data_IF_054258107704
#
_entry.id   IF_054258107704
#
_cell.length_a   1.000
_cell.length_b   1.000
_cell.length_c   1.000
_cell.angle_alpha   90.00
_cell.angle_beta   90.00
_cell.angle_gamma   90.00
#
_symmetry.space_group_name_H-M   'P 1'
#
loop_
_entity.id
_entity.type
_entity.pdbx_description
1 polymer ?
#
# COMPACT_ATOMS: atom_id res chain seq x y z
N UNK A 1 26.72 53.42 -7.58
CA UNK A 1 25.45 52.79 -6.71
C UNK A 1 24.59 51.93 -7.82
N UNK A 2 25.21 50.53 -7.31
CA UNK A 2 25.04 49.53 -8.43
C UNK A 2 24.32 48.67 -7.69
N UNK A 3 23.06 48.52 -8.50
CA UNK A 3 21.72 47.60 -8.29
C UNK A 3 21.91 46.56 -8.40
N UNK A 4 21.76 45.44 -7.69
CA UNK A 4 21.83 44.25 -7.72
C UNK A 4 20.35 43.42 -7.48
N UNK A 5 19.44 43.44 -9.04
CA UNK A 5 18.71 42.70 -8.61
C UNK A 5 18.80 41.35 -8.46
N UNK A 6 18.12 40.92 -7.63
CA UNK A 6 18.11 39.47 -6.60
C UNK A 6 17.02 38.94 -7.83
N UNK A 7 17.47 38.53 -8.47
CA UNK A 7 16.10 37.00 -9.45
C UNK A 7 16.08 35.88 -8.04
N UNK A 8 14.78 35.94 -7.37
CA UNK A 8 14.33 34.57 -7.02
C UNK A 8 13.52 33.82 -8.19
N UNK A 9 14.77 32.42 -8.30
CA UNK A 9 14.28 31.94 -9.03
C UNK A 9 13.28 30.71 -7.99
N UNK A 10 12.11 30.72 -8.14
CA UNK A 10 10.89 30.00 -7.65
C UNK A 10 10.97 28.21 -8.54
N UNK A 11 11.66 27.47 -8.29
CA UNK A 11 11.63 26.16 -8.43
C UNK A 11 10.31 25.61 -8.11
N UNK A 12 9.13 25.89 -9.20
CA UNK A 12 8.37 24.41 -8.99
C UNK A 12 8.00 23.14 -8.95
N UNK A 13 8.86 22.81 -8.10
CA UNK A 13 8.55 21.38 -7.45
C UNK A 13 6.86 20.80 -8.29
N UNK A 14 6.99 20.40 -9.26
CA UNK A 14 5.97 19.54 -9.99
C UNK A 14 5.93 18.37 -8.89
N UNK A 15 5.38 18.23 -7.90
CA UNK A 15 5.32 16.76 -7.44
C UNK A 15 4.09 15.86 -7.79
N UNK A 16 4.19 15.29 -9.30
CA UNK A 16 3.82 14.08 -9.75
C UNK A 16 3.38 13.11 -8.69
N UNK A 17 2.00 13.28 -7.78
CA UNK A 17 1.06 12.43 -7.21
C UNK A 17 0.99 11.20 -7.63
N UNK A 18 1.62 10.40 -7.36
CA UNK A 18 2.01 9.04 -7.45
C UNK A 18 0.50 8.34 -7.82
N UNK A 19 -0.75 7.84 -9.16
CA UNK A 19 -1.52 7.14 -8.78
C UNK A 19 -1.61 6.09 -8.54
N UNK A 20 -1.74 5.87 -7.11
CA UNK A 20 -1.51 4.38 -6.81
C UNK A 20 -3.24 3.46 -7.07
N UNK A 21 -3.71 3.74 -8.23
CA UNK A 21 -4.64 3.11 -9.07
C UNK A 21 -4.26 1.33 -8.94
N UNK A 22 -5.14 0.63 -8.33
CA UNK A 22 -5.30 -0.77 -8.69
C UNK A 22 -5.53 -1.26 -10.34
N UNK A 23 -5.42 -2.54 -10.86
CA UNK A 23 -5.88 -2.93 -12.05
C UNK A 23 -7.18 -3.36 -11.93
N UNK A 24 -7.70 -3.45 -10.76
CA UNK A 24 -9.31 -3.44 -10.58
C UNK A 24 -10.14 -1.94 -11.35
N UNK A 25 -9.75 -0.90 -10.90
CA UNK A 25 -10.07 0.46 -10.84
C UNK A 25 -9.20 1.49 -12.35
N UNK A 26 -8.68 0.42 -12.34
CA UNK A 26 -8.18 0.87 -14.16
C UNK A 26 -8.75 -0.06 -15.17
N UNK A 27 -9.70 -0.96 -14.68
CA UNK A 27 -10.58 -1.73 -15.55
C UNK A 27 -11.74 -1.35 -15.33
N UNK A 28 -11.80 -0.47 -14.69
CA UNK A 28 -13.65 -0.35 -14.17
C UNK A 28 -14.26 -1.45 -13.81
N UNK A 29 -13.62 -2.31 -12.83
CA UNK A 29 -14.27 -3.28 -12.28
C UNK A 29 -14.41 -4.45 -12.82
N UNK A 30 -13.48 -4.81 -13.91
CA UNK A 30 -13.42 -5.90 -15.20
C UNK A 30 -11.74 -6.13 -15.02
N UNK A 31 -11.21 -6.08 -14.14
CA UNK A 31 -9.84 -6.34 -14.55
C UNK A 31 -9.55 -6.82 -12.88
N UNK A 32 -9.03 -7.98 -12.32
CA UNK A 32 -8.72 -7.83 -11.31
C UNK A 32 -6.89 -7.93 -11.45
N UNK A 33 -5.79 -7.94 -10.35
CA UNK A 33 -4.61 -8.02 -10.66
C UNK A 33 -4.07 -9.08 -10.52
N UNK A 34 -2.77 -9.44 -11.22
CA UNK A 34 -1.93 -10.33 -11.53
C UNK A 34 -1.02 -10.83 -9.88
N UNK A 35 -0.19 -11.69 -9.76
CA UNK A 35 0.29 -11.58 -8.38
C UNK A 35 1.51 -10.57 -8.78
N UNK A 36 2.16 -10.11 -9.96
CA UNK A 36 3.35 -9.68 -9.92
C UNK A 36 2.82 -7.99 -9.71
N UNK A 37 1.67 -7.64 -10.21
CA UNK A 37 0.67 -6.26 -10.20
C UNK A 37 0.80 -5.94 -8.34
N UNK A 38 0.25 -6.54 -7.93
CA UNK A 38 0.09 -7.10 -6.18
C UNK A 38 1.64 -6.53 -5.34
N UNK A 39 2.58 -7.82 -5.72
CA UNK A 39 3.83 -7.01 -5.46
C UNK A 39 4.36 -6.22 -5.37
N UNK A 40 4.40 -5.88 -6.60
CA UNK A 40 4.70 -4.16 -7.15
C UNK A 40 4.16 -3.08 -6.33
N UNK A 41 2.87 -3.26 -6.40
CA UNK A 41 1.89 -2.18 -5.52
C UNK A 41 2.35 -1.89 -4.16
N UNK A 42 2.31 -3.62 -3.45
CA UNK A 42 2.51 -3.26 -2.08
C UNK A 42 4.06 -2.38 -1.96
N UNK A 43 5.23 -2.52 -3.05
CA UNK A 43 6.25 -2.70 -2.75
C UNK A 43 6.34 -1.09 -3.18
N UNK A 44 5.40 -0.31 -4.04
CA UNK A 44 5.51 1.22 -4.10
C UNK A 44 4.89 1.47 -2.75
N UNK A 45 3.59 1.09 -2.65
CA UNK A 45 3.33 1.98 -0.73
C UNK A 45 4.47 2.01 0.11
N UNK A 46 4.80 0.57 0.50
CA UNK A 46 6.30 0.49 1.62
C UNK A 46 7.43 1.72 1.33
N UNK A 47 7.13 1.87 -0.03
CA UNK A 47 9.08 2.83 -0.48
C UNK A 47 8.23 4.00 -0.02
N UNK A 48 6.68 4.81 -0.48
CA UNK A 48 6.30 5.75 -0.55
C UNK A 48 5.70 6.60 0.74
N UNK A 49 5.40 5.38 2.04
CA UNK A 49 4.46 5.81 3.12
C UNK A 49 5.20 4.70 4.00
N UNK A 50 5.89 5.63 5.00
CA UNK A 50 6.35 5.52 6.40
C UNK A 50 5.53 4.52 7.39
N UNK A 51 4.28 4.63 7.35
CA UNK A 51 2.92 4.00 7.93
C UNK A 51 2.86 2.50 6.77
N UNK A 52 3.69 2.32 5.87
CA UNK A 52 3.66 0.70 5.48
C UNK A 52 4.64 -0.14 5.57
N UNK A 53 4.86 -0.91 5.58
CA UNK A 53 5.64 -1.70 5.43
C UNK A 53 5.38 -3.44 5.05
N UNK A 54 6.05 -4.07 3.95
CA UNK A 54 6.21 -5.39 3.59
C UNK A 54 6.92 -6.48 4.44
N UNK A 55 6.48 -7.06 4.87
CA UNK A 55 7.27 -8.36 5.75
C UNK A 55 7.08 -9.87 5.17
N UNK A 56 8.51 -10.50 4.54
CA UNK A 56 8.06 -12.12 4.47
C UNK A 56 8.43 -12.47 5.73
N UNK A 57 7.48 -13.48 5.88
CA UNK A 57 6.62 -14.68 6.20
C UNK A 57 6.82 -16.35 6.78
N UNK A 58 7.19 -16.60 5.69
CA UNK A 58 7.94 -17.88 5.53
C UNK A 58 7.37 -18.07 4.05
N UNK A 59 7.00 -19.29 3.48
CA UNK A 59 6.95 -19.76 2.19
C UNK A 59 5.70 -20.59 1.65
N UNK A 60 5.07 -20.30 0.48
CA UNK A 60 3.93 -20.91 0.19
C UNK A 60 4.09 -22.69 -0.03
N UNK A 61 3.49 -23.12 -0.69
CA UNK A 61 4.03 -24.98 -1.14
C UNK A 61 4.79 -24.75 -2.42
N UNK A 62 4.43 -23.52 -2.75
CA UNK A 62 5.38 -23.69 -4.05
C UNK A 62 6.95 -22.89 -4.03
N UNK A 63 7.05 -22.17 -2.75
CA UNK A 63 8.48 -21.85 -2.15
C UNK A 63 8.64 -20.25 -2.78
N UNK A 64 7.14 -20.10 -3.07
CA UNK A 64 6.79 -18.30 -3.17
C UNK A 64 7.00 -17.66 -1.89
N UNK A 65 7.32 -16.71 -1.33
CA UNK A 65 7.57 -15.67 0.09
C UNK A 65 6.02 -15.66 0.30
N UNK A 66 5.75 -16.25 1.66
CA UNK A 66 4.28 -15.36 2.10
C UNK A 66 4.57 -13.74 2.31
N UNK A 67 4.35 -12.57 1.79
CA UNK A 67 4.46 -11.64 2.64
C UNK A 67 2.98 -10.97 3.07
N UNK A 68 3.23 -10.50 4.53
CA UNK A 68 2.28 -9.52 5.20
C UNK A 68 2.30 -8.17 4.83
N UNK A 69 1.43 -7.05 4.79
CA UNK A 69 1.44 -5.74 4.17
C UNK A 69 1.31 -4.92 5.61
N UNK A 70 1.77 -4.40 5.87
CA UNK A 70 1.36 -4.02 7.26
C UNK A 70 1.33 -2.36 7.40
N UNK A 71 0.01 -2.11 7.52
CA UNK A 71 -0.62 -0.39 7.94
C UNK A 71 -0.12 -0.16 9.14
N UNK A 72 1.01 0.40 10.19
CA UNK A 72 0.66 1.10 11.21
C UNK A 72 0.87 2.64 11.34
N UNK A 73 0.27 3.66 11.73
CA UNK A 73 0.59 4.84 11.84
C UNK A 73 0.25 5.68 13.28
N UNK A 74 0.74 4.16 14.35
CA UNK A 74 0.81 4.70 15.76
C UNK A 74 2.47 4.69 16.22
N UNK A 75 2.84 5.71 17.00
CA UNK A 75 3.34 6.27 17.59
C UNK A 75 3.42 5.31 18.71
N UNK A 76 2.90 4.50 19.42
CA UNK A 76 2.59 3.76 20.67
C UNK A 76 2.60 2.64 20.45
N UNK A 77 2.28 1.70 21.19
CA UNK A 77 2.30 -0.02 21.23
C UNK A 77 0.64 -0.29 20.79
N UNK A 78 0.31 -1.31 20.06
CA UNK A 78 -0.27 -0.91 19.42
C UNK A 78 -1.11 -2.18 20.44
N UNK A 79 -2.80 -2.19 20.56
CA UNK A 79 -3.32 -2.91 21.78
C UNK A 79 -3.85 -3.86 20.66
N UNK A 80 -4.34 -3.58 19.08
CA UNK A 80 -5.44 -3.87 18.41
C UNK A 80 -4.81 -4.60 17.15
N UNK A 81 -4.90 -5.53 16.71
CA UNK A 81 -4.79 -5.86 14.93
C UNK A 81 -5.74 -6.72 14.72
N UNK A 82 -6.21 -5.79 13.12
CA UNK A 82 -6.78 -6.09 12.53
C UNK A 82 -6.14 -7.20 11.70
N UNK A 83 -6.33 -8.44 11.10
CA UNK A 83 -5.97 -9.07 10.35
C UNK A 83 -6.76 -9.74 9.08
N UNK A 84 -5.81 -9.53 8.41
CA UNK A 84 -6.73 -10.18 6.81
C UNK A 84 -5.73 -10.96 6.13
N UNK A 85 -6.52 -12.07 5.54
CA UNK A 85 -5.90 -13.11 4.73
C UNK A 85 -6.76 -13.52 3.62
N UNK A 86 -6.06 -13.35 2.58
CA UNK A 86 -6.07 -12.95 1.66
C UNK A 86 -6.02 -14.71 0.59
N UNK A 87 -6.36 -14.93 -0.40
CA UNK A 87 -6.17 -15.72 -1.20
C UNK A 87 -5.83 -16.97 -0.84
N UNK A 88 -6.67 -17.68 0.16
CA UNK A 88 -6.72 -18.91 0.35
C UNK A 88 -6.86 -20.21 -0.16
N UNK A 89 -7.71 -19.76 -1.68
CA UNK A 89 -8.15 -20.54 -2.69
C UNK A 89 -7.60 -19.95 -3.80
N UNK A 90 -7.33 -20.66 -5.23
CA UNK A 90 -7.30 -19.84 -6.07
C UNK A 90 -8.22 -19.45 -6.45
N UNK A 91 -8.39 -18.35 -7.28
CA UNK A 91 -9.38 -17.84 -8.13
C UNK A 91 -10.08 -16.97 -7.28
N UNK A 92 -9.82 -16.62 -5.78
CA UNK A 92 -10.63 -15.59 -5.30
C UNK A 92 -9.58 -14.22 -5.16
N UNK A 93 -10.03 -13.84 -5.69
CA UNK A 93 -9.04 -12.47 -6.28
C UNK A 93 -9.75 -10.87 -5.46
N UNK A 94 -11.27 -11.39 -5.40
CA UNK A 94 -12.05 -9.96 -4.65
C UNK A 94 -11.13 -9.18 -2.91
N UNK A 95 -10.94 -10.67 -2.75
CA UNK A 95 -10.20 -10.23 -1.29
C UNK A 95 -9.04 -9.54 -1.43
N UNK A 96 -8.26 -9.82 -2.12
CA UNK A 96 -7.00 -9.04 -3.03
C UNK A 96 -6.89 -7.67 -3.28
N UNK A 97 -7.80 -7.67 -4.27
CA UNK A 97 -8.23 -6.19 -4.77
C UNK A 97 -8.76 -5.49 -3.99
N UNK A 98 -9.84 -5.76 -3.16
CA UNK A 98 -10.01 -4.79 -1.77
C UNK A 98 -9.60 -4.46 -0.94
N UNK A 99 -7.92 -5.63 -0.45
CA UNK A 99 -7.30 -4.89 0.43
C UNK A 99 -6.31 -4.27 -0.34
N UNK A 100 -5.89 -4.27 -1.48
CA UNK A 100 -5.46 -3.39 -2.20
C UNK A 100 -5.70 -1.65 -2.03
N UNK A 101 -7.29 -1.93 -2.18
CA UNK A 101 -7.47 -0.39 -2.19
C UNK A 101 -7.91 0.20 -0.65
N UNK A 102 -8.01 -0.31 0.24
CA UNK A 102 -8.28 -0.38 1.40
C UNK A 102 -6.91 0.11 2.21
N UNK A 103 -5.56 -0.52 2.08
CA UNK A 103 -4.53 -0.33 2.16
C UNK A 103 -3.25 0.90 1.84
N UNK A 104 -4.17 1.17 0.69
CA UNK A 104 -3.25 2.54 -0.16
C UNK A 104 -4.88 3.46 0.67
N UNK A 105 -5.85 3.06 0.45
CA UNK A 105 -6.95 4.23 1.42
C UNK A 105 -6.28 4.91 2.67
N UNK A 106 -5.87 3.82 3.64
CA UNK A 106 -5.20 3.92 4.75
C UNK A 106 -4.01 4.85 4.75
N UNK A 107 -3.37 4.38 4.20
CA UNK A 107 -1.68 4.98 3.96
C UNK A 107 -2.13 6.43 3.01
N UNK A 108 -3.15 6.87 2.20
CA UNK A 108 -3.67 8.24 1.90
C UNK A 108 -4.68 8.69 2.70
N UNK A 109 -4.72 8.53 3.94
CA UNK A 109 -5.50 8.75 5.02
C UNK A 109 -7.02 9.22 4.50
N UNK A 110 -7.26 8.59 3.44
CA UNK A 110 -9.02 8.75 3.42
C UNK A 110 -9.44 7.84 4.08
N UNK A 111 -9.30 6.75 4.48
CA UNK A 111 -9.79 5.83 5.42
C UNK A 111 -8.83 5.60 6.84
N UNK A 112 -9.96 6.12 8.21
CA UNK A 112 -8.82 6.32 9.17
C UNK A 112 -9.71 4.99 10.18
N UNK A 113 -8.55 4.21 10.71
CA UNK A 113 -8.58 3.64 11.48
C UNK A 113 -8.74 4.10 13.72
N UNK A 114 -9.34 3.91 14.51
CA UNK A 114 -8.46 3.95 16.05
C UNK A 114 -6.99 3.96 16.13
N UNK A 115 -7.14 5.11 16.80
CA UNK A 115 -5.90 5.33 17.42
C UNK A 115 -5.10 3.55 18.03
N UNK A 116 -4.08 3.44 18.16
CA UNK A 116 -3.47 2.03 19.03
C UNK A 116 -3.93 0.69 17.77
N UNK A 117 -4.52 1.08 16.16
CA UNK A 117 -4.70 0.17 15.44
C UNK A 117 -3.76 -0.35 14.31
N UNK A 118 -3.61 -1.49 14.54
CA UNK A 118 -2.87 -1.75 13.16
C UNK A 118 -3.33 -2.87 12.11
N UNK A 119 -3.39 -2.38 10.77
CA UNK A 119 -3.98 -3.69 9.79
C UNK A 119 -2.85 -4.34 9.28
N UNK A 120 -2.71 -5.37 9.40
CA UNK A 120 -1.92 -6.13 8.66
C UNK A 120 -2.52 -7.48 7.94
N UNK A 121 -2.35 -7.46 6.50
CA UNK A 121 -3.69 -8.08 5.63
C UNK A 121 -2.13 -9.70 4.93
N UNK A 122 -2.61 -10.31 4.99
CA UNK A 122 -1.30 -11.73 3.62
C UNK A 122 -2.30 -11.21 2.49
N UNK A 123 -1.27 -11.01 1.75
CA UNK A 123 -1.29 -10.19 0.23
C UNK A 123 -2.07 -11.40 -0.33
N UNK A 124 -1.54 -12.68 -0.44
CA UNK A 124 -1.89 -14.01 -1.12
C UNK A 124 -1.25 -14.91 -0.01
N UNK A 125 -2.19 -16.23 0.12
CA UNK A 125 -1.97 -17.09 1.21
C UNK A 125 -1.11 -18.45 0.41
N UNK A 126 -1.62 -18.85 -1.10
CA UNK A 126 -1.20 -19.61 -1.48
C UNK A 126 -1.65 -19.26 -3.19
#
# INVERSE_FOLDING_TARGET
MKNITLLFLVQTVFSFAQDFKTPYEKGNGNQTTTYEEMVKFYDDLDKNFESISVVEKGKDDNGEPIRVVIFDNSKKQNIHVIFINNGIHPGESDGIDATMMLIRDLALGKIKVPQNTTVAAIEAYN
#
